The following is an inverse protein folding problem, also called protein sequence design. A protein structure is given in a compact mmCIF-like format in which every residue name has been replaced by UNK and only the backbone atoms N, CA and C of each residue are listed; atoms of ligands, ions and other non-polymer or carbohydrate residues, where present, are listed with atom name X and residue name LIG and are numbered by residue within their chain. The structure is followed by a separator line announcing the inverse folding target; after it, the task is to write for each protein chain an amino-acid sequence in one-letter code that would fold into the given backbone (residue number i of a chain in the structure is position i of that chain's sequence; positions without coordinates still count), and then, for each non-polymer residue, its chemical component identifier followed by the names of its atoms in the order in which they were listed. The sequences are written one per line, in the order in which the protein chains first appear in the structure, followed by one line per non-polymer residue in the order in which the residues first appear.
data_IF_976458640448
#
_entry.id   IF_976458640448
#
_cell.length_a   1.000
_cell.length_b   1.000
_cell.length_c   1.000
_cell.angle_alpha   90.00
_cell.angle_beta   90.00
_cell.angle_gamma   90.00
#
_symmetry.space_group_name_H-M   'P 1'
#
loop_
_entity.id
_entity.type
_entity.pdbx_description
1 polymer ?
#
# COMPACT_ATOMS: atom_id res chain seq x y z
N UNK A 1 11.57 4.72 -9.37
CA UNK A 1 10.78 4.52 -8.35
C UNK A 1 10.13 6.04 -8.06
N UNK A 2 8.63 5.76 -8.19
CA UNK A 2 8.05 7.04 -8.08
C UNK A 2 6.91 7.13 -7.20
N UNK A 3 6.86 8.11 -6.25
CA UNK A 3 5.98 8.40 -5.70
C UNK A 3 4.80 8.91 -5.23
N UNK A 4 3.32 9.67 -4.86
CA UNK A 4 3.28 10.60 -4.31
C UNK A 4 2.33 10.67 -3.55
N UNK A 5 1.78 11.66 -3.28
CA UNK A 5 0.40 12.17 -2.02
C UNK A 5 -0.59 12.93 -2.32
N UNK A 6 -1.69 12.68 -2.09
CA UNK A 6 -2.73 13.89 -2.20
C UNK A 6 -3.38 13.99 -0.76
N UNK A 7 -3.80 15.23 -0.57
CA UNK A 7 -4.52 15.13 0.83
C UNK A 7 -5.02 16.54 0.50
N UNK A 8 -7.15 16.73 1.15
CA UNK A 8 -7.77 17.31 0.79
C UNK A 8 -8.37 17.38 2.69
N UNK A 9 -8.09 18.89 3.14
CA UNK A 9 -9.41 19.11 4.53
C UNK A 9 -10.38 19.69 4.06
N UNK A 10 -11.52 19.11 4.41
CA UNK A 10 -12.92 20.09 4.53
C UNK A 10 -12.96 21.30 5.59
N UNK A 11 -11.88 21.33 6.37
CA UNK A 11 -11.89 22.49 7.33
C UNK A 11 -12.70 22.13 8.56
N UNK A 12 -13.47 20.52 8.56
CA UNK A 12 -14.43 20.42 10.30
C UNK A 12 -13.40 19.41 10.53
N UNK A 13 -12.07 19.23 10.28
CA UNK A 13 -11.33 17.86 11.00
C UNK A 13 -11.14 16.73 10.35
N UNK A 14 -12.21 16.74 9.46
CA UNK A 14 -12.25 15.29 8.22
C UNK A 14 -10.67 15.61 6.81
N UNK A 15 -9.79 14.98 7.19
CA UNK A 15 -9.07 14.82 5.68
C UNK A 15 -9.29 13.40 4.87
N UNK A 16 -9.29 13.74 3.63
CA UNK A 16 -9.17 12.67 2.18
C UNK A 16 -7.69 12.55 2.07
N UNK A 17 -7.51 11.52 1.29
CA UNK A 17 -6.60 11.67 0.68
C UNK A 17 -6.20 10.17 0.21
N UNK A 18 -4.44 10.39 -0.86
CA UNK A 18 -3.98 8.99 -1.28
C UNK A 18 -2.84 9.32 -1.42
N UNK A 19 -2.13 7.97 -0.98
CA UNK A 19 -0.79 8.17 -1.30
C UNK A 19 0.25 6.76 -1.88
N UNK A 20 0.94 7.04 -2.55
CA UNK A 20 1.47 5.25 -3.31
C UNK A 20 2.56 5.81 -3.44
N UNK A 21 3.07 4.37 -4.06
CA UNK A 21 4.38 4.07 -4.72
C UNK A 21 4.53 3.18 -5.87
N UNK A 22 5.71 3.35 -6.70
CA UNK A 22 5.36 2.12 -7.81
C UNK A 22 6.96 1.89 -8.54
N UNK A 23 7.51 0.93 -8.08
CA UNK A 23 9.17 0.28 -8.23
C UNK A 23 9.27 -0.07 -9.62
N UNK A 24 10.65 0.26 -10.20
CA UNK A 24 11.07 -0.47 -11.54
C UNK A 24 10.74 -1.87 -11.89
N UNK A 25 10.21 -2.78 -10.97
CA UNK A 25 9.93 -4.23 -11.06
C UNK A 25 8.49 -4.29 -11.25
N UNK A 26 7.58 -2.84 -10.98
CA UNK A 26 6.23 -2.45 -10.99
C UNK A 26 5.67 -3.31 -10.06
N UNK A 27 5.75 -3.37 -8.37
CA UNK A 27 5.61 -3.31 -7.30
C UNK A 27 5.17 -2.25 -6.90
N UNK A 28 4.07 -1.98 -6.18
CA UNK A 28 3.34 -0.83 -5.98
C UNK A 28 2.05 -1.26 -4.67
N UNK A 29 2.10 0.01 -3.99
CA UNK A 29 0.76 0.26 -3.09
C UNK A 29 0.28 1.99 -3.76
N UNK A 30 -0.78 1.73 -3.46
CA UNK A 30 -2.25 2.74 -3.60
C UNK A 30 -3.37 2.58 -1.96
N UNK A 31 -2.87 3.38 -1.27
CA UNK A 31 -3.65 4.00 -0.07
C UNK A 31 -4.47 4.79 -0.25
N UNK A 32 -5.99 4.68 -0.49
CA UNK A 32 -6.88 5.68 -0.15
C UNK A 32 -7.40 5.68 1.22
N UNK A 33 -7.81 6.49 1.79
CA UNK A 33 -8.16 6.59 3.13
C UNK A 33 -8.82 8.38 3.18
N UNK A 34 -9.70 7.88 4.40
CA UNK A 34 -10.17 8.88 5.00
C UNK A 34 -10.21 9.47 6.98
N UNK A 35 -9.73 10.25 7.12
CA UNK A 35 -9.75 10.51 8.65
C UNK A 35 -10.83 11.41 9.38
N UNK A 36 -11.18 11.01 10.43
CA UNK A 36 -12.41 11.73 10.93
C UNK A 36 -12.94 11.73 12.09
N UNK A 37 -13.86 11.97 13.03
CA UNK A 37 -14.35 11.44 14.04
C UNK A 37 -14.58 10.03 14.21
N UNK A 38 -15.21 9.15 13.05
CA UNK A 38 -14.71 7.87 12.90
C UNK A 38 -13.41 7.30 13.27
N UNK A 39 -12.64 8.20 13.46
CA UNK A 39 -11.31 7.19 13.52
C UNK A 39 -10.54 7.64 11.89
N UNK A 40 -9.65 6.44 11.48
CA UNK A 40 -8.88 6.36 10.53
C UNK A 40 -9.35 5.04 9.98
N UNK A 41 -9.77 5.09 8.57
CA UNK A 41 -9.70 4.38 7.71
C UNK A 41 -9.15 4.17 5.81
N UNK A 42 -8.63 2.86 5.72
CA UNK A 42 -7.81 2.99 4.55
C UNK A 42 -8.30 1.50 4.08
N UNK A 43 -8.32 2.17 2.70
CA UNK A 43 -8.30 1.14 1.57
C UNK A 43 -6.83 1.04 0.72
N UNK A 44 -6.77 -0.35 0.78
CA UNK A 44 -5.11 -0.48 0.28
C UNK A 44 -5.14 -1.38 -0.78
N UNK A 45 -4.71 -0.93 -1.99
CA UNK A 45 -4.32 -2.12 -3.43
C UNK A 45 -2.96 -2.29 -3.15
N UNK A 46 -2.42 -3.42 -3.47
CA UNK A 46 -0.90 -3.82 -3.81
C UNK A 46 -1.02 -4.53 -3.79
N UNK A 47 0.49 -4.87 -4.98
CA UNK A 47 1.27 -6.42 -5.38
C UNK A 47 2.43 -6.66 -4.93
N UNK A 48 2.78 -6.02 -3.34
CA UNK A 48 3.41 -6.82 -2.63
C UNK A 48 3.84 -8.36 -2.35
N UNK A 49 4.91 -8.66 -2.67
CA UNK A 49 5.44 -9.80 -2.35
C UNK A 49 5.55 -10.04 -0.86
N UNK A 50 4.60 -11.57 -0.33
CA UNK A 50 4.61 -11.41 0.98
C UNK A 50 3.03 -10.88 1.51
N UNK A 51 2.23 -10.07 1.09
CA UNK A 51 1.09 -9.67 1.67
C UNK A 51 0.02 -10.70 1.21
N UNK A 52 -0.95 -10.09 1.48
CA UNK A 52 -2.73 -11.24 1.30
C UNK A 52 -3.49 -10.34 1.65
N UNK A 53 -4.62 -10.99 0.69
CA UNK A 53 -6.10 -10.05 1.15
C UNK A 53 -6.25 -10.19 2.19
N UNK A 54 -6.70 -9.37 3.13
CA UNK A 54 -6.88 -9.78 4.42
C UNK A 54 -8.04 -8.16 4.90
N UNK A 55 -8.78 -8.26 6.06
CA UNK A 55 -8.98 -6.93 7.23
C UNK A 55 -8.52 -7.19 8.13
N UNK A 56 -7.93 -5.73 8.84
CA UNK A 56 -7.28 -5.72 9.97
C UNK A 56 -7.74 -3.84 10.76
N UNK A 57 -8.43 -3.99 11.68
CA UNK A 57 -8.56 -2.88 11.60
C UNK A 57 -9.61 -1.95 10.55
N UNK A 58 -9.50 -1.05 11.00
CA UNK A 58 -10.37 -0.39 9.76
C UNK A 58 -9.77 0.11 8.27
N UNK A 59 -8.78 -0.89 8.23
CA UNK A 59 -7.95 -0.84 6.98
C UNK A 59 -8.04 -2.42 5.95
N UNK A 60 -8.57 -2.39 4.68
CA UNK A 60 -8.67 -3.11 4.09
C UNK A 60 -7.71 -3.26 2.86
N UNK A 61 -7.19 -4.82 2.59
CA UNK A 61 -6.07 -4.99 1.90
C UNK A 61 -6.38 -5.85 0.22
N UNK A 62 -6.76 -5.10 -0.75
CA UNK A 62 -7.15 -5.94 -1.59
C UNK A 62 -5.72 -5.91 -2.53
N UNK A 63 -5.02 -7.55 -2.47
CA UNK A 63 -3.78 -7.99 -3.25
C UNK A 63 -3.86 -8.35 -4.59
N UNK A 64 -3.26 -7.93 -5.33
CA UNK A 64 -3.25 -8.48 -6.80
C UNK A 64 -1.26 -9.70 -6.70
N UNK A 65 -1.75 -10.64 -7.64
CA UNK A 65 -0.23 -11.23 -7.62
C UNK A 65 0.65 -10.10 -8.10
N UNK A 66 2.09 -10.47 -6.99
CA UNK A 66 3.24 -9.54 -7.02
C UNK A 66 4.43 -10.01 -8.78
N UNK A 67 4.61 -8.85 -9.22
CA UNK A 67 5.27 -9.04 -10.49
C UNK A 67 6.63 -10.09 -10.30
N UNK A 68 6.89 -10.82 -11.04
CA UNK A 68 7.81 -12.23 -11.38
C UNK A 68 9.31 -11.62 -10.94
N UNK A 69 9.30 -10.36 -11.35
CA UNK A 69 10.92 -9.54 -11.03
C UNK A 69 10.55 -9.69 -9.28
N UNK A 70 10.20 -8.65 -8.90
CA UNK A 70 10.10 -8.82 -7.66
C UNK A 70 9.53 -9.85 -6.51
N UNK A 71 9.59 -11.15 -7.11
CA UNK A 71 9.36 -12.56 -6.34
C UNK A 71 10.92 -12.93 -6.33
N UNK A 72 11.20 -13.17 -7.65
CA UNK A 72 12.92 -13.32 -7.26
C UNK A 72 13.61 -11.97 -6.39
N UNK A 73 13.17 -10.69 -6.54
CA UNK A 73 14.64 -10.45 -5.98
C UNK A 73 13.49 -10.78 -4.34
N UNK A 74 12.81 -10.71 -3.64
CA UNK A 74 11.83 -11.82 -2.83
C UNK A 74 13.04 -12.41 -2.18
N UNK A 75 13.24 -13.53 -3.18
CA UNK A 75 13.89 -14.76 -2.62
C UNK A 75 15.18 -14.54 -2.91
N UNK A 76 15.98 -13.60 -3.36
CA UNK A 76 17.34 -13.26 -3.22
C UNK A 76 17.87 -12.58 -1.80
N UNK A 77 16.78 -12.19 -1.11
CA UNK A 77 17.09 -11.14 0.18
C UNK A 77 17.00 -12.15 1.33
N UNK A 78 15.89 -13.17 0.54
CA UNK A 78 15.35 -14.57 1.94
C UNK A 78 16.75 -15.02 2.13
N UNK A 79 18.11 -15.49 1.12
CA UNK A 79 18.89 -16.46 1.45
C UNK A 79 19.71 -15.70 2.17
N UNK A 80 20.35 -16.35 3.25
CA UNK A 80 21.26 -16.21 3.75
C UNK A 80 22.57 -16.42 3.18
N UNK A 81 23.48 -15.25 2.92
CA UNK A 81 24.71 -15.27 2.88
C UNK A 81 25.65 -16.47 3.61
N UNK A 82 26.30 -17.77 2.99
CA UNK A 82 27.16 -18.43 3.57
C UNK A 82 28.39 -17.73 3.71
#
# INVERSE_FOLDING_TARGET
MSQYRHEYSDGTGSVKGSYGFMDPPGQYRNVEYVAGVDGFKAAITSNEAGLSKHAVGDAIYEIQPPPPAAMVQGLRKAAPLK
#
